data_IF_674770367603
#
_entry.id   IF_674770367603
#
_cell.length_a   1.000
_cell.length_b   1.000
_cell.length_c   1.000
_cell.angle_alpha   90.00
_cell.angle_beta   90.00
_cell.angle_gamma   90.00
#
_symmetry.space_group_name_H-M   'P 1'
#
loop_
_entity.id
_entity.type
_entity.pdbx_description
1 polymer ?
#
# COMPACT_ATOMS: atom_id res chain seq x y z
N UNK A 1 -26.49 44.89 42.39
CA UNK A 1 -25.37 45.80 42.42
C UNK A 1 -23.74 45.24 42.87
N UNK A 2 -23.16 45.85 41.82
CA UNK A 2 -21.49 45.51 41.69
C UNK A 2 -21.08 46.38 42.86
N UNK A 3 -19.81 45.52 43.33
CA UNK A 3 -18.60 45.92 44.02
C UNK A 3 -17.07 44.92 43.71
N UNK A 4 -16.30 44.38 42.82
CA UNK A 4 -15.21 45.50 42.11
C UNK A 4 -14.21 45.81 43.51
N UNK A 5 -13.23 44.17 43.85
CA UNK A 5 -12.11 44.34 44.48
C UNK A 5 -11.04 44.75 43.82
N UNK A 6 -10.60 45.05 43.64
CA UNK A 6 -9.24 46.30 42.52
C UNK A 6 -8.25 45.12 42.32
N UNK A 7 -7.86 45.31 41.02
CA UNK A 7 -6.46 45.02 40.23
C UNK A 7 -5.36 46.24 40.86
N UNK A 8 -4.30 45.97 41.63
CA UNK A 8 -3.08 46.68 41.50
C UNK A 8 -1.98 46.52 40.41
N UNK A 9 -2.26 46.96 39.50
CA UNK A 9 -1.05 46.68 38.35
C UNK A 9 -0.24 48.13 38.60
N UNK A 10 1.05 47.64 39.21
CA UNK A 10 2.06 48.54 38.42
C UNK A 10 3.26 47.93 37.64
N UNK A 11 2.52 48.38 36.44
CA UNK A 11 3.82 48.74 35.46
C UNK A 11 5.01 49.25 35.76
N UNK A 12 6.37 49.06 35.77
CA UNK A 12 7.26 49.84 35.42
C UNK A 12 8.50 48.98 34.58
N UNK A 13 8.71 49.88 33.31
CA UNK A 13 9.32 49.08 32.52
C UNK A 13 11.14 49.27 33.03
N UNK A 14 11.93 48.50 32.56
CA UNK A 14 13.04 48.80 32.33
C UNK A 14 13.77 47.57 32.41
N UNK A 15 13.98 46.61 31.40
CA UNK A 15 14.87 45.59 30.90
C UNK A 15 16.06 46.10 30.99
N UNK A 16 16.95 45.63 31.77
CA UNK A 16 18.53 45.98 32.23
C UNK A 16 19.24 44.95 31.34
N UNK A 17 20.28 45.93 30.45
CA UNK A 17 20.87 44.74 29.43
C UNK A 17 22.03 43.86 29.82
N UNK A 18 21.99 44.06 31.62
CA UNK A 18 22.67 43.21 32.33
C UNK A 18 22.37 41.85 32.76
N UNK A 19 21.36 41.85 32.76
CA UNK A 19 20.42 40.39 32.70
C UNK A 19 20.60 39.13 31.84
N UNK A 20 21.06 40.04 30.93
CA UNK A 20 21.02 38.97 30.15
C UNK A 20 22.13 37.87 29.10
N UNK A 21 23.69 37.94 30.11
CA UNK A 21 24.18 37.78 30.32
C UNK A 21 24.98 36.11 31.13
N UNK A 22 23.77 36.06 31.67
CA UNK A 22 23.92 34.81 33.44
C UNK A 22 23.17 33.03 33.05
N UNK A 23 22.70 32.95 32.11
CA UNK A 23 22.14 31.85 31.30
C UNK A 23 22.81 31.46 29.95
N UNK A 24 24.09 31.33 30.07
CA UNK A 24 25.11 30.88 28.80
C UNK A 24 26.20 30.81 29.55
N UNK A 25 26.37 29.45 30.20
CA UNK A 25 27.52 27.97 30.21
C UNK A 25 27.37 27.20 31.38
N UNK A 26 27.74 25.90 30.95
CA UNK A 26 27.58 24.79 31.99
C UNK A 26 26.52 24.22 32.39
N UNK A 27 26.15 23.05 32.01
CA UNK A 27 27.23 21.90 31.93
C UNK A 27 26.78 21.16 30.11
N UNK A 28 28.53 21.44 29.45
CA UNK A 28 28.29 20.32 28.35
C UNK A 28 28.61 19.16 29.48
N UNK A 29 27.39 17.93 29.22
CA UNK A 29 27.91 16.94 29.24
C UNK A 29 28.91 15.67 28.32
N UNK A 30 29.89 15.05 28.59
CA UNK A 30 30.33 14.82 27.68
C UNK A 30 29.37 14.11 26.64
N UNK A 31 29.91 13.22 25.25
CA UNK A 31 29.00 12.24 24.92
C UNK A 31 28.84 11.42 25.39
N UNK A 32 28.19 10.56 25.70
CA UNK A 32 27.53 9.64 26.18
C UNK A 32 28.27 8.31 25.54
N UNK A 33 29.39 7.50 25.70
CA UNK A 33 30.02 6.40 25.12
C UNK A 33 29.13 6.11 24.43
N UNK A 34 29.26 5.76 23.10
CA UNK A 34 27.91 4.86 22.63
C UNK A 34 28.67 3.47 22.86
N UNK A 35 27.84 2.95 23.50
CA UNK A 35 27.21 1.33 23.81
C UNK A 35 26.23 1.16 22.33
N UNK A 36 27.46 0.47 21.24
CA UNK A 36 26.67 -0.33 20.62
C UNK A 36 26.31 -1.55 21.29
N UNK A 37 25.33 -1.86 21.98
CA UNK A 37 24.30 -2.56 22.13
C UNK A 37 23.71 -3.26 21.18
N UNK A 38 24.54 -3.53 19.85
CA UNK A 38 23.68 -4.33 19.11
C UNK A 38 22.71 -5.15 19.76
N UNK A 39 21.60 -4.65 20.15
CA UNK A 39 20.20 -4.99 19.89
C UNK A 39 19.80 -5.30 18.83
N UNK A 40 20.08 -6.61 18.70
CA UNK A 40 19.85 -7.64 17.81
C UNK A 40 18.31 -7.78 18.07
N UNK A 41 17.67 -6.74 17.55
CA UNK A 41 15.97 -6.86 17.52
C UNK A 41 15.97 -8.25 16.44
N UNK A 42 15.47 -9.12 17.49
CA UNK A 42 15.24 -10.24 16.58
C UNK A 42 14.41 -10.02 15.31
N UNK A 43 14.28 -10.93 14.31
CA UNK A 43 14.31 -9.92 12.83
C UNK A 43 12.93 -9.75 13.27
N UNK A 44 12.09 -8.70 12.80
CA UNK A 44 11.15 -8.35 12.95
C UNK A 44 10.37 -8.80 11.56
N UNK A 45 9.47 -9.39 11.79
CA UNK A 45 9.09 -10.40 10.64
C UNK A 45 8.24 -9.56 9.63
N UNK A 46 8.65 -9.11 8.61
CA UNK A 46 7.90 -7.94 8.00
C UNK A 46 6.48 -8.73 7.49
N UNK A 47 5.66 -7.61 8.11
CA UNK A 47 4.45 -8.14 7.66
C UNK A 47 3.59 -7.46 6.89
N UNK A 48 3.15 -7.23 5.29
CA UNK A 48 2.66 -6.32 4.74
C UNK A 48 1.50 -6.70 4.69
N UNK A 49 0.01 -5.64 5.05
CA UNK A 49 -1.48 -6.14 4.42
C UNK A 49 -1.96 -4.74 3.88
N UNK A 50 -3.04 -5.24 3.22
CA UNK A 50 -4.00 -3.27 2.31
C UNK A 50 -5.20 -3.40 3.37
N UNK A 51 -5.07 -4.27 4.20
CA UNK A 51 -6.41 -4.23 5.42
C UNK A 51 -6.19 -4.53 6.59
N UNK A 52 -6.61 -3.62 7.52
CA UNK A 52 -6.11 -3.30 8.96
C UNK A 52 -6.70 -2.31 9.75
N UNK A 53 -6.73 -2.26 10.99
CA UNK A 53 -6.63 -1.41 11.62
C UNK A 53 -5.52 -0.39 11.94
N UNK A 54 -5.47 1.02 11.40
CA UNK A 54 -4.81 1.91 11.09
C UNK A 54 -3.23 1.78 11.88
N UNK A 55 -3.25 1.27 13.28
CA UNK A 55 -2.19 1.42 13.78
C UNK A 55 -1.46 0.59 13.43
N UNK A 56 -1.68 -0.88 12.89
CA UNK A 56 -1.17 -1.58 11.96
C UNK A 56 -0.37 -1.16 10.92
N UNK A 57 -1.04 -0.48 10.16
CA UNK A 57 -0.45 0.35 8.88
C UNK A 57 0.06 1.39 8.55
N UNK A 58 -0.01 1.87 9.70
CA UNK A 58 0.80 3.03 10.27
C UNK A 58 2.17 2.43 10.88
N UNK A 59 2.10 1.07 11.74
CA UNK A 59 3.34 0.25 11.92
C UNK A 59 3.98 -0.25 10.62
N UNK A 60 3.23 -0.86 9.65
CA UNK A 60 4.30 -1.11 8.21
C UNK A 60 4.94 0.34 7.77
N UNK A 61 3.84 1.16 7.75
CA UNK A 61 5.02 2.45 6.77
C UNK A 61 6.39 2.77 7.82
N UNK A 62 6.84 2.39 8.58
CA UNK A 62 7.84 2.45 9.23
C UNK A 62 9.02 1.24 9.00
N UNK A 63 8.62 0.30 8.14
CA UNK A 63 9.56 -0.62 7.59
C UNK A 63 10.47 0.53 6.91
N UNK A 64 11.83 0.13 6.84
CA UNK A 64 12.94 0.56 5.83
C UNK A 64 12.16 -0.30 4.32
N UNK A 65 12.82 1.00 3.82
CA UNK A 65 12.56 0.86 2.15
C UNK A 65 13.49 -0.93 1.39
N UNK A 66 14.53 -0.83 2.10
CA UNK A 66 15.29 -2.63 2.16
C UNK A 66 14.59 -3.76 2.62
N UNK A 67 14.07 -3.27 4.01
CA UNK A 67 13.39 -4.40 4.44
C UNK A 67 12.06 -5.05 2.99
N UNK A 68 10.76 -3.94 2.79
CA UNK A 68 9.86 -4.18 2.18
C UNK A 68 10.32 -4.36 0.53
N UNK A 69 11.88 -3.97 0.20
CA UNK A 69 11.91 -4.84 -0.75
C UNK A 69 12.15 -6.19 -0.87
N UNK A 70 13.01 -6.88 0.55
CA UNK A 70 13.18 -8.10 0.50
C UNK A 70 12.29 -8.34 0.88
N UNK A 71 11.17 -8.32 1.48
CA UNK A 71 10.33 -8.84 1.49
C UNK A 71 8.82 -8.95 -0.13
N UNK A 72 8.97 -7.85 -0.35
CA UNK A 72 8.51 -8.02 -2.28
C UNK A 72 9.17 -9.11 -2.76
N UNK A 73 10.63 -9.45 -2.98
CA UNK A 73 11.19 -10.58 -3.90
C UNK A 73 11.02 -11.76 -3.27
N UNK A 74 10.69 -12.21 -1.82
CA UNK A 74 10.23 -13.14 -1.27
C UNK A 74 8.33 -13.62 -2.03
N UNK A 75 7.80 -12.86 -2.16
CA UNK A 75 6.65 -12.89 -2.25
C UNK A 75 6.55 -12.95 -3.51
N UNK A 76 6.94 -12.27 -4.38
CA UNK A 76 6.58 -12.11 -5.60
C UNK A 76 8.01 -12.45 -6.88
N UNK A 77 8.43 -13.32 -6.46
CA UNK A 77 9.51 -13.49 -7.24
C UNK A 77 9.92 -13.07 -8.40
N UNK A 78 8.96 -13.26 -9.16
CA UNK A 78 8.73 -12.98 -10.88
C UNK A 78 8.84 -10.92 -11.38
N UNK A 79 8.48 -10.53 -10.22
CA UNK A 79 8.64 -9.51 -10.35
C UNK A 79 9.42 -8.55 -10.89
N UNK A 80 10.02 -7.64 -11.67
CA UNK A 80 11.07 -6.50 -11.87
C UNK A 80 11.41 -6.16 -11.00
N UNK A 81 12.91 -5.74 -10.82
CA UNK A 81 13.73 -4.59 -9.46
C UNK A 81 12.63 -3.16 -9.20
N UNK A 82 11.98 -2.77 -10.49
CA UNK A 82 11.38 -1.39 -10.90
C UNK A 82 9.96 -1.61 -10.22
N UNK A 83 9.04 -3.01 -10.49
CA UNK A 83 8.00 -2.93 -9.86
C UNK A 83 8.08 -3.31 -8.24
N UNK A 84 9.09 -3.72 -7.86
CA UNK A 84 9.35 -4.31 -6.36
C UNK A 84 9.62 -2.86 -5.47
N UNK A 85 10.14 -2.03 -6.39
CA UNK A 85 11.10 -0.76 -5.75
C UNK A 85 9.32 -0.01 -5.84
N UNK A 86 8.74 0.15 -6.77
CA UNK A 86 7.57 0.62 -6.49
C UNK A 86 6.08 -0.01 -5.81
N UNK A 87 6.29 -1.20 -5.40
CA UNK A 87 5.64 -1.59 -4.80
C UNK A 87 5.54 -1.44 -3.30
N UNK A 88 7.38 -1.06 -3.21
CA UNK A 88 7.99 -1.30 -1.67
C UNK A 88 7.29 0.05 -1.29
N UNK A 89 8.05 1.39 -2.29
CA UNK A 89 7.41 2.54 -1.95
C UNK A 89 6.32 2.67 -1.60
N UNK A 90 5.03 2.02 -2.29
CA UNK A 90 3.44 2.17 -2.19
C UNK A 90 3.15 2.20 -0.66
N UNK A 91 4.03 0.76 -0.27
CA UNK A 91 3.58 0.19 1.29
C UNK A 91 4.20 1.19 2.45
N UNK A 92 5.08 1.78 2.48
CA UNK A 92 5.53 3.77 3.29
C UNK A 92 4.61 4.47 3.40
N UNK A 93 3.95 4.68 1.76
CA UNK A 93 2.66 5.51 1.76
C UNK A 93 1.32 5.30 2.29
N UNK A 94 1.22 3.77 1.93
CA UNK A 94 -0.31 3.61 2.36
C UNK A 94 -0.88 3.55 3.86
N UNK A 95 -2.19 4.04 4.04
CA UNK A 95 -2.26 4.78 4.90
C UNK A 95 -3.88 3.75 5.35
N UNK A 96 -4.47 3.07 4.35
CA UNK A 96 -5.97 2.47 4.44
C UNK A 96 -7.07 3.68 4.18
N UNK A 97 -8.06 2.92 4.38
CA UNK A 97 -9.09 4.18 3.66
C UNK A 97 -9.46 4.73 5.06
N UNK A 98 -9.96 6.41 4.70
CA UNK A 98 -10.27 7.28 5.62
C UNK A 98 -11.40 7.04 6.00
N UNK A 99 -12.68 6.67 5.29
CA UNK A 99 -13.40 6.22 5.53
C UNK A 99 -14.19 5.46 5.23
N UNK A 100 -15.92 5.12 5.67
CA UNK A 100 -16.11 3.46 5.87
C UNK A 100 -16.23 3.36 4.06
N UNK A 101 -16.87 4.35 3.42
CA UNK A 101 -17.12 4.72 2.07
C UNK A 101 -15.94 4.30 1.35
N UNK A 102 -14.94 4.62 1.40
CA UNK A 102 -13.45 4.36 1.04
C UNK A 102 -12.86 2.69 1.14
N UNK A 103 -13.56 2.18 2.27
CA UNK A 103 -12.98 0.89 2.86
C UNK A 103 -14.09 0.09 1.92
N UNK A 104 -15.10 0.50 1.70
CA UNK A 104 -16.24 -0.42 0.98
C UNK A 104 -15.73 -0.49 -0.43
N UNK A 105 -15.33 0.44 -0.90
CA UNK A 105 -14.39 0.76 -2.32
C UNK A 105 -13.65 -0.07 -2.90
N UNK A 106 -12.56 0.05 -1.70
CA UNK A 106 -11.43 -0.71 -1.93
C UNK A 106 -11.17 -2.17 -1.58
N UNK A 107 -12.78 -3.05 -0.91
CA UNK A 107 -13.16 -4.40 -0.35
C UNK A 107 -13.55 -5.06 -1.85
N UNK A 108 -13.78 -4.30 -2.99
CA UNK A 108 -13.86 -4.57 -4.09
C UNK A 108 -15.50 -5.63 -3.92
N UNK A 109 -15.90 -5.51 -2.95
CA UNK A 109 -17.18 -6.05 -2.74
C UNK A 109 -18.30 -5.27 -3.50
N UNK A 110 -18.21 -5.33 -4.92
CA UNK A 110 -19.64 -5.01 -5.43
C UNK A 110 -20.08 -5.83 -6.45
N UNK A 111 -21.75 -5.83 -6.05
CA UNK A 111 -22.65 -7.06 -6.46
C UNK A 111 -22.73 -7.10 -7.60
N UNK A 112 -22.04 -7.59 -8.87
CA UNK A 112 -22.23 -7.73 -10.41
C UNK A 112 -23.26 -8.00 -10.77
N UNK A 113 -24.07 -9.13 -9.76
CA UNK A 113 -25.04 -10.21 -10.64
C UNK A 113 -24.96 -10.82 -11.45
N UNK A 114 -25.82 -9.97 -12.63
CA UNK A 114 -25.58 -11.11 -13.72
C UNK A 114 -25.28 -10.17 -14.96
N UNK A 115 -24.51 -9.20 -14.73
CA UNK A 115 -23.51 -8.25 -15.39
C UNK A 115 -22.65 -8.62 -16.53
N UNK A 116 -22.17 -10.44 -16.27
CA UNK A 116 -21.81 -10.70 -17.39
C UNK A 116 -21.88 -10.80 -19.20
N UNK A 117 -23.39 -11.14 -18.36
CA UNK A 117 -24.52 -11.16 -19.47
C UNK A 117 -24.78 -10.23 -20.75
N UNK A 118 -24.69 -9.14 -19.76
CA UNK A 118 -24.81 -8.03 -20.79
C UNK A 118 -23.90 -7.22 -21.45
N UNK A 119 -22.59 -7.93 -21.36
CA UNK A 119 -21.37 -7.57 -22.12
C UNK A 119 -21.92 -8.10 -23.74
N UNK A 120 -22.09 -7.29 -24.81
CA UNK A 120 -21.99 -7.39 -26.16
C UNK A 120 -20.91 -7.68 -26.68
N UNK A 121 -20.02 -6.84 -26.69
CA UNK A 121 -18.93 -6.59 -27.08
C UNK A 121 -17.79 -7.96 -26.81
N UNK A 122 -17.04 -7.73 -28.05
CA UNK A 122 -15.94 -9.17 -27.87
C UNK A 122 -15.11 -8.87 -26.75
N UNK A 123 -14.93 -9.87 -25.78
CA UNK A 123 -14.47 -9.74 -24.55
C UNK A 123 -13.14 -10.81 -24.06
N UNK A 124 -12.31 -10.58 -23.09
CA UNK A 124 -11.03 -10.99 -23.28
C UNK A 124 -11.36 -11.44 -21.83
N UNK A 125 -11.20 -12.70 -21.01
CA UNK A 125 -11.16 -12.67 -19.62
C UNK A 125 -9.76 -13.71 -19.23
N UNK A 126 -8.35 -12.44 -18.45
CA UNK A 126 -7.64 -13.44 -18.54
C UNK A 126 -7.48 -13.65 -16.82
N UNK A 127 -7.32 -14.82 -16.20
CA UNK A 127 -6.95 -15.15 -15.28
C UNK A 127 -5.50 -16.09 -14.74
N UNK A 128 -5.64 -15.94 -13.59
CA UNK A 128 -4.36 -16.59 -12.88
C UNK A 128 -4.29 -18.29 -13.10
N UNK A 129 -3.06 -18.58 -12.79
CA UNK A 129 -3.07 -20.12 -13.23
C UNK A 129 -3.99 -20.68 -11.77
N UNK A 130 -4.32 -21.60 -12.11
CA UNK A 130 -5.75 -22.16 -11.27
C UNK A 130 -5.47 -24.02 -11.37
N UNK A 131 -5.92 -24.74 -10.37
CA UNK A 131 -6.07 -26.05 -10.01
C UNK A 131 -7.54 -26.15 -11.17
N UNK A 132 -7.86 -27.40 -11.48
CA UNK A 132 -8.44 -27.74 -12.46
C UNK A 132 -10.31 -27.31 -12.15
N UNK A 133 -10.25 -27.54 -10.35
CA UNK A 133 -11.64 -27.13 -10.13
C UNK A 133 -12.00 -25.88 -10.44
N UNK A 134 -11.20 -25.34 -10.01
CA UNK A 134 -11.22 -23.29 -9.65
C UNK A 134 -11.24 -23.31 -11.60
N UNK A 135 -11.01 -23.85 -12.77
CA UNK A 135 -10.78 -23.42 -13.64
C UNK A 135 -12.10 -23.97 -14.35
N UNK A 136 -12.82 -25.26 -14.00
CA UNK A 136 -14.21 -25.60 -14.55
C UNK A 136 -14.74 -24.50 -13.79
N UNK A 137 -15.01 -23.64 -13.01
CA UNK A 137 -15.89 -23.04 -12.28
C UNK A 137 -15.59 -21.78 -12.62
N UNK A 138 -14.21 -21.17 -13.31
CA UNK A 138 -14.23 -20.49 -13.63
C UNK A 138 -15.05 -20.18 -15.48
N UNK A 139 -14.46 -21.14 -16.09
CA UNK A 139 -15.11 -21.77 -17.47
C UNK A 139 -17.10 -21.57 -17.25
N UNK A 140 -17.20 -22.04 -16.60
CA UNK A 140 -19.24 -22.05 -16.22
C UNK A 140 -19.39 -21.08 -16.12
N UNK A 141 -18.81 -19.86 -15.60
CA UNK A 141 -19.21 -18.49 -15.21
C UNK A 141 -18.95 -17.85 -16.42
N UNK A 142 -17.99 -18.12 -17.02
CA UNK A 142 -17.37 -17.46 -18.39
C UNK A 142 -18.26 -16.95 -19.49
N UNK A 143 -18.99 -18.64 -19.83
CA UNK A 143 -20.03 -19.01 -20.23
C UNK A 143 -21.33 -17.87 -20.76
N UNK A 144 -21.67 -17.43 -19.64
CA UNK A 144 -22.51 -16.27 -19.78
C UNK A 144 -22.28 -15.00 -20.54
N UNK A 145 -20.68 -14.88 -21.22
CA UNK A 145 -20.59 -13.66 -22.06
C UNK A 145 -20.54 -14.50 -23.61
N UNK A 146 -21.20 -14.27 -24.47
CA UNK A 146 -21.52 -14.64 -25.86
C UNK A 146 -20.71 -14.24 -26.71
N UNK A 147 -19.77 -13.28 -26.23
CA UNK A 147 -18.68 -12.87 -27.64
C UNK A 147 -17.04 -12.71 -26.25
N UNK A 148 -17.24 -13.54 -25.27
CA UNK A 148 -16.18 -13.73 -24.40
C UNK A 148 -15.45 -14.76 -24.71
N UNK A 149 -13.64 -14.75 -24.32
CA UNK A 149 -12.80 -16.04 -24.29
C UNK A 149 -12.27 -15.98 -23.29
N UNK A 150 -12.21 -16.50 -22.36
CA UNK A 150 -10.98 -17.16 -21.29
C UNK A 150 -9.89 -17.68 -21.26
N UNK A 151 -9.17 -17.07 -20.79
CA UNK A 151 -7.47 -17.86 -20.72
C UNK A 151 -7.15 -17.79 -19.57
N UNK A 152 -6.55 -18.88 -18.89
CA UNK A 152 -6.12 -19.14 -17.73
C UNK A 152 -4.11 -18.81 -18.14
N UNK A 153 -3.55 -18.15 -17.75
CA UNK A 153 -2.28 -18.06 -17.65
C UNK A 153 -1.32 -19.03 -16.93
N UNK A 154 -0.92 -19.99 -17.58
CA UNK A 154 -0.22 -21.07 -16.72
C UNK A 154 1.04 -20.46 -15.98
N UNK A 155 1.56 -20.92 -14.51
CA UNK A 155 2.19 -20.48 -13.58
C UNK A 155 2.35 -18.54 -13.30
N UNK A 156 1.29 -18.48 -13.61
CA UNK A 156 0.93 -17.01 -12.76
C UNK A 156 0.38 -17.12 -11.58
N UNK A 157 0.06 -15.58 -11.14
CA UNK A 157 -0.43 -15.58 -9.68
C UNK A 157 -1.43 -14.20 -10.09
N UNK A 158 -1.41 -13.50 -8.94
CA UNK A 158 -3.03 -12.55 -9.16
C UNK A 158 -2.33 -11.23 -10.21
N UNK A 159 -1.25 -10.93 -10.35
CA UNK A 159 -0.35 -9.84 -11.22
C UNK A 159 -0.38 -10.50 -12.64
N UNK A 160 -0.78 -11.05 -13.54
CA UNK A 160 -0.16 -11.64 -14.60
C UNK A 160 1.09 -10.92 -15.26
N UNK A 161 0.82 -9.53 -15.75
CA UNK A 161 1.63 -9.10 -16.63
C UNK A 161 3.43 -8.83 -15.37
N UNK A 162 3.26 -8.80 -14.36
CA UNK A 162 4.27 -8.81 -13.51
C UNK A 162 4.71 -10.21 -13.75
N UNK A 163 3.92 -11.74 -13.66
CA UNK A 163 4.18 -12.67 -13.44
C UNK A 163 5.07 -13.50 -15.12
N UNK A 164 3.92 -12.86 -16.13
CA UNK A 164 4.29 -13.95 -16.72
C UNK A 164 3.40 -12.45 -17.83
N UNK A 165 4.45 -11.51 -18.32
CA UNK A 165 4.67 -11.04 -19.35
C UNK A 165 4.48 -10.99 -20.45
N UNK A 166 5.05 -11.72 -21.33
CA UNK A 166 4.90 -12.50 -22.15
C UNK A 166 4.12 -13.21 -22.95
N UNK A 167 3.61 -13.94 -21.54
CA UNK A 167 2.29 -14.84 -22.28
C UNK A 167 1.11 -13.71 -21.71
N UNK A 168 0.98 -12.87 -21.18
CA UNK A 168 -0.39 -12.01 -20.56
C UNK A 168 -0.42 -10.83 -22.10
N UNK A 169 0.96 -10.53 -22.53
CA UNK A 169 0.91 -9.72 -24.24
C UNK A 169 0.41 -10.41 -25.31
N UNK A 170 0.85 -11.43 -25.48
CA UNK A 170 0.34 -12.47 -26.56
C UNK A 170 -0.54 -13.10 -26.36
N UNK A 171 -1.23 -13.21 -25.04
CA UNK A 171 -2.92 -12.98 -25.49
C UNK A 171 -3.91 -12.18 -25.79
N UNK A 172 -3.42 -11.12 -25.25
CA UNK A 172 -3.91 -9.68 -26.16
C UNK A 172 -3.39 -9.50 -26.76
N UNK A 173 -2.06 -9.49 -27.55
CA UNK A 173 -2.15 -9.41 -28.99
C UNK A 173 -2.79 -10.28 -30.09
N UNK A 174 -2.90 -11.87 -29.86
CA UNK A 174 -3.59 -12.21 -30.37
C UNK A 174 -5.05 -12.19 -30.32
N UNK A 175 -5.84 -11.32 -29.36
CA UNK A 175 -7.07 -10.85 -29.18
C UNK A 175 -7.33 -9.77 -29.83
N UNK A 176 -6.46 -8.91 -30.06
CA UNK A 176 -6.64 -7.50 -30.94
C UNK A 176 -6.65 -7.87 -32.26
N UNK A 177 -5.32 -8.82 -33.11
CA UNK A 177 -5.28 -8.90 -34.10
C UNK A 177 -6.30 -9.59 -34.34
N UNK A 178 -7.09 -10.40 -34.01
CA UNK A 178 -8.66 -11.25 -34.48
C UNK A 178 -9.86 -10.12 -34.03
N UNK A 179 -9.64 -8.87 -33.55
CA UNK A 179 -11.11 -8.25 -33.33
C UNK A 179 -10.33 -6.68 -33.56
N UNK A 180 -10.16 -6.45 -34.73
CA UNK A 180 -9.70 -5.34 -35.02
C UNK A 180 -10.51 -4.07 -34.22
N UNK A 181 -10.36 -3.11 -33.72
CA UNK A 181 -10.49 -1.71 -32.93
C UNK A 181 -10.84 -0.99 -34.48
N UNK A 182 -11.61 -0.97 -35.14
CA UNK A 182 -12.09 0.59 -36.00
C UNK A 182 -11.00 1.51 -35.71
#
# INVERSE_FOLDING_TARGET
MLKAGKLNVKTSNRLDIKTLKLLAFVLLAPPAKSNTTNNETLPKKVSVGMFGAPEKLVAQNNYTFDELLAHGRKQNPMWSDTDLKYCALSKIQYHGAYTPGAQQAMSGTMNIGNSLANIKVPALVLKADANEDVRKSNEEVAKVIQSGKLIHIEGSRHSLHHDKLEATTEALKTFFATHKLY
#
